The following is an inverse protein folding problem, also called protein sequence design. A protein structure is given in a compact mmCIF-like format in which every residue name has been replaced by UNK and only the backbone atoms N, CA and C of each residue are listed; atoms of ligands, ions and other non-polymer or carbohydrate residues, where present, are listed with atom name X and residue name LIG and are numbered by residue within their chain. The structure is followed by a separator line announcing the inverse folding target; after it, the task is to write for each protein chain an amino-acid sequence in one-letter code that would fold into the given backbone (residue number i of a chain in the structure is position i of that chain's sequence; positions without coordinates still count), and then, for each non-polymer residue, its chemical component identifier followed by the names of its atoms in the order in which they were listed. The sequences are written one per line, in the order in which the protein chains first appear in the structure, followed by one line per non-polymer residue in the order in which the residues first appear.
data_IF_408659865770
#
_entry.id   IF_408659865770
#
_cell.length_a   1.000
_cell.length_b   1.000
_cell.length_c   1.000
_cell.angle_alpha   90.00
_cell.angle_beta   90.00
_cell.angle_gamma   90.00
#
_symmetry.space_group_name_H-M   'P 1'
#
loop_
_entity.id
_entity.type
_entity.pdbx_description
1 polymer ?
#
# COMPACT_ATOMS: atom_id res chain seq x y z
N UNK A 1 -36.82 45.76 8.81
CA UNK A 1 -36.06 46.75 7.57
C UNK A 1 -34.73 46.75 8.69
N UNK A 2 -34.26 45.94 7.41
CA UNK A 2 -32.82 45.21 8.12
C UNK A 2 -31.75 45.28 6.85
N UNK A 3 -30.65 45.92 6.21
CA UNK A 3 -30.20 46.12 5.17
C UNK A 3 -28.84 44.85 5.16
N UNK A 4 -28.56 44.04 4.09
CA UNK A 4 -28.21 43.31 3.90
C UNK A 4 -26.70 43.99 3.23
N UNK A 5 -25.43 43.87 3.53
CA UNK A 5 -24.43 44.20 2.89
C UNK A 5 -23.76 43.68 2.30
N UNK A 6 -24.02 43.53 1.04
CA UNK A 6 -22.68 42.86 0.08
C UNK A 6 -21.47 43.73 -0.05
N UNK A 7 -20.83 42.68 0.17
CA UNK A 7 -19.08 42.77 0.44
C UNK A 7 -18.42 41.92 -0.69
N UNK A 8 -18.62 42.64 -2.05
CA UNK A 8 -17.46 42.06 -2.90
C UNK A 8 -15.66 42.34 -2.52
N UNK A 9 -15.29 40.93 -2.69
CA UNK A 9 -13.88 40.97 -2.63
C UNK A 9 -12.96 40.52 -3.35
N UNK A 10 -12.43 41.28 -4.14
CA UNK A 10 -11.43 41.68 -5.18
C UNK A 10 -10.58 40.02 -5.32
N UNK A 11 -10.14 39.29 -6.51
CA UNK A 11 -9.39 38.41 -7.16
C UNK A 11 -8.42 39.02 -7.19
N UNK A 12 -6.79 38.08 -6.94
CA UNK A 12 -5.31 38.54 -6.94
C UNK A 12 -5.39 37.85 -8.44
N UNK A 13 -4.80 38.81 -9.26
CA UNK A 13 -4.25 38.13 -10.43
C UNK A 13 -2.73 38.00 -10.34
N UNK A 14 -2.60 36.58 -10.68
CA UNK A 14 -1.32 36.18 -10.46
C UNK A 14 -0.65 36.29 -11.90
N UNK A 15 0.31 36.99 -11.97
CA UNK A 15 1.42 37.05 -13.34
C UNK A 15 1.86 36.36 -13.53
N UNK A 16 2.29 36.17 -14.64
CA UNK A 16 3.41 34.93 -15.52
C UNK A 16 4.71 35.23 -15.83
N UNK A 17 5.09 34.65 -15.35
CA UNK A 17 6.87 34.94 -15.73
C UNK A 17 7.33 34.08 -15.64
N UNK A 18 8.26 33.24 -16.05
CA UNK A 18 9.20 32.33 -15.97
C UNK A 18 9.44 30.96 -16.96
N UNK A 19 9.88 31.09 -17.99
CA UNK A 19 9.86 30.60 -19.07
C UNK A 19 11.62 30.18 -18.57
N UNK A 20 12.40 29.22 -18.43
CA UNK A 20 13.73 28.64 -18.34
C UNK A 20 13.80 27.02 -18.34
N UNK A 21 14.31 27.29 -20.26
CA UNK A 21 14.31 26.28 -21.06
C UNK A 21 15.92 25.78 -20.10
N UNK A 22 16.02 24.26 -19.55
CA UNK A 22 17.21 23.85 -19.21
C UNK A 22 17.29 22.58 -19.89
N UNK A 23 18.57 22.31 -20.72
CA UNK A 23 18.97 21.76 -21.85
C UNK A 23 19.64 20.62 -20.85
N UNK A 24 19.27 19.23 -21.10
CA UNK A 24 19.55 18.37 -20.43
C UNK A 24 20.75 17.69 -21.32
N UNK A 25 22.01 17.76 -21.37
CA UNK A 25 22.87 17.10 -21.84
C UNK A 25 22.50 15.47 -22.38
N UNK A 26 22.39 15.06 -23.37
CA UNK A 26 22.07 13.32 -23.78
C UNK A 26 23.77 12.85 -23.19
N UNK A 27 24.01 12.25 -21.65
CA UNK A 27 24.98 11.69 -22.13
C UNK A 27 24.99 9.79 -22.48
N UNK A 28 25.20 9.62 -23.61
CA UNK A 28 25.39 8.85 -24.49
C UNK A 28 26.25 7.86 -23.44
N UNK A 29 25.30 6.14 -23.53
CA UNK A 29 25.67 5.51 -22.52
C UNK A 29 26.32 4.78 -23.32
N UNK A 30 27.69 4.30 -23.45
CA UNK A 30 28.60 3.40 -24.12
C UNK A 30 27.80 2.52 -23.92
N UNK A 31 27.46 1.34 -24.84
CA UNK A 31 27.27 -0.04 -24.59
C UNK A 31 28.92 -0.38 -24.59
N UNK A 32 28.89 -1.31 -23.26
CA UNK A 32 30.07 -2.44 -23.08
C UNK A 32 29.35 -3.39 -23.61
N UNK A 33 30.45 -3.53 -24.93
CA UNK A 33 30.75 -4.89 -25.17
C UNK A 33 31.44 -5.78 -24.14
N UNK A 34 30.43 -6.48 -23.59
CA UNK A 34 31.25 -7.40 -22.67
C UNK A 34 30.85 -8.53 -23.03
N UNK A 35 32.75 -8.82 -23.39
CA UNK A 35 33.42 -10.49 -23.72
C UNK A 35 32.51 -11.98 -22.92
N UNK A 36 32.51 -12.48 -24.72
CA UNK A 36 32.03 -13.48 -24.59
C UNK A 36 32.94 -15.09 -24.15
N UNK A 37 32.80 -14.84 -23.16
CA UNK A 37 33.61 -15.61 -22.46
C UNK A 37 32.63 -16.34 -21.62
N UNK A 38 32.09 -17.62 -21.87
CA UNK A 38 31.14 -18.39 -21.29
C UNK A 38 31.80 -18.84 -19.93
N UNK A 39 31.10 -18.34 -18.83
CA UNK A 39 31.35 -19.22 -17.44
C UNK A 39 29.69 -19.84 -17.45
N UNK A 40 29.75 -20.61 -18.11
CA UNK A 40 28.31 -21.97 -17.29
C UNK A 40 28.45 -21.40 -16.34
N UNK A 41 26.59 -20.93 -16.05
CA UNK A 41 26.90 -21.12 -14.26
C UNK A 41 27.06 -22.56 -13.75
N UNK A 42 27.52 -22.75 -12.74
CA UNK A 42 27.80 -24.15 -12.28
C UNK A 42 26.62 -24.71 -12.01
N UNK A 43 26.28 -25.81 -12.17
CA UNK A 43 25.01 -26.86 -11.91
C UNK A 43 24.76 -26.64 -10.73
N UNK A 44 25.30 -25.88 -9.77
CA UNK A 44 25.16 -25.85 -7.78
C UNK A 44 24.28 -24.61 -8.05
N UNK A 45 24.76 -24.12 -8.52
CA UNK A 45 23.74 -22.51 -8.46
C UNK A 45 22.37 -22.35 -9.50
N UNK A 46 22.00 -23.47 -9.99
CA UNK A 46 20.82 -23.39 -10.95
C UNK A 46 20.05 -24.68 -9.69
N UNK A 47 20.76 -25.41 -8.95
CA UNK A 47 20.24 -26.63 -8.04
C UNK A 47 19.15 -25.08 -7.10
N UNK A 48 19.80 -24.35 -6.48
CA UNK A 48 19.61 -23.24 -4.96
C UNK A 48 18.78 -22.25 -5.33
N UNK A 49 18.78 -22.27 -7.14
CA UNK A 49 17.43 -21.61 -7.79
C UNK A 49 16.19 -22.79 -8.10
N UNK A 50 16.21 -23.50 -8.30
CA UNK A 50 15.12 -24.55 -8.28
C UNK A 50 14.77 -25.21 -6.92
N UNK A 51 14.85 -24.90 -5.99
CA UNK A 51 14.55 -25.37 -4.69
C UNK A 51 13.67 -24.41 -4.07
N UNK A 52 12.94 -23.33 -4.36
CA UNK A 52 11.72 -22.78 -4.60
C UNK A 52 10.68 -23.13 -4.87
N UNK A 53 10.60 -23.89 -4.46
CA UNK A 53 8.66 -24.77 -4.96
C UNK A 53 8.22 -23.27 -5.26
N UNK A 54 7.60 -22.72 -6.57
CA UNK A 54 6.90 -22.37 -6.88
C UNK A 54 5.45 -23.07 -7.04
N UNK A 55 4.85 -23.59 -5.99
CA UNK A 55 3.37 -24.35 -5.48
C UNK A 55 2.60 -23.06 -5.87
N UNK A 56 1.91 -23.30 -6.85
CA UNK A 56 0.25 -22.52 -7.08
C UNK A 56 -0.09 -21.54 -7.21
N UNK A 57 -0.12 -21.02 -8.20
CA UNK A 57 -0.46 -19.51 -8.18
C UNK A 57 0.63 -18.25 -8.11
N UNK A 58 1.05 -17.99 -9.13
CA UNK A 58 2.44 -17.44 -9.18
C UNK A 58 1.89 -16.01 -8.71
N UNK A 59 0.98 -15.59 -8.78
CA UNK A 59 0.27 -14.16 -8.73
C UNK A 59 -0.36 -14.24 -7.76
N UNK A 60 -0.88 -15.00 -6.52
CA UNK A 60 -1.66 -15.20 -5.38
C UNK A 60 -0.50 -14.17 -4.47
N UNK A 61 -1.28 -13.24 -3.95
CA UNK A 61 -1.08 -12.12 -2.69
C UNK A 61 -1.26 -13.18 -1.43
N UNK A 62 0.01 -13.51 -0.85
CA UNK A 62 0.10 -13.96 0.49
C UNK A 62 -0.18 -14.02 1.51
N UNK A 63 0.42 -12.68 1.48
CA UNK A 63 0.10 -11.78 2.94
C UNK A 63 -1.56 -11.48 2.90
N UNK A 64 -1.94 -11.26 2.12
CA UNK A 64 -3.78 -10.99 1.87
C UNK A 64 -4.42 -12.82 2.43
N UNK A 65 -3.89 -13.06 1.42
CA UNK A 65 -4.18 -14.96 1.59
C UNK A 65 -4.12 -15.52 2.79
N UNK A 66 -2.98 -15.23 3.64
CA UNK A 66 -2.72 -15.73 5.13
C UNK A 66 -3.79 -14.41 6.43
N UNK A 67 -4.22 -13.63 5.91
CA UNK A 67 -5.51 -12.87 6.51
C UNK A 67 -6.63 -13.25 6.19
N UNK A 68 -6.85 -13.65 4.70
CA UNK A 68 -8.53 -13.64 4.88
C UNK A 68 -8.68 -15.34 4.51
N UNK A 69 -7.94 -15.95 4.68
CA UNK A 69 -8.00 -17.32 4.82
C UNK A 69 -8.43 -18.16 2.92
N UNK A 70 -8.02 -17.28 1.87
CA UNK A 70 -8.50 -17.49 0.73
C UNK A 70 -7.74 -17.37 -0.18
N UNK A 71 -6.98 -17.67 -1.33
CA UNK A 71 -5.72 -17.09 -2.26
C UNK A 71 -6.40 -16.24 -3.14
N UNK A 72 -5.93 -14.39 -3.33
CA UNK A 72 -6.69 -13.99 -4.10
C UNK A 72 -5.48 -13.10 -5.14
N UNK A 73 -5.76 -13.37 -5.99
CA UNK A 73 -4.41 -12.88 -7.29
C UNK A 73 -4.66 -11.22 -7.43
N UNK A 74 -4.55 -10.44 -6.35
CA UNK A 74 -4.51 -8.69 -6.80
C UNK A 74 -4.51 -8.55 -8.03
N UNK A 75 -3.63 -8.97 -8.59
CA UNK A 75 -3.13 -8.06 -10.24
C UNK A 75 -4.47 -8.18 -10.87
N UNK A 76 -5.28 -9.13 -11.03
CA UNK A 76 -6.34 -9.50 -11.71
C UNK A 76 -8.12 -9.53 -11.25
N UNK A 77 -7.90 -9.05 -9.62
CA UNK A 77 -9.27 -8.49 -8.75
C UNK A 77 -9.92 -7.26 -10.14
N UNK A 78 -10.94 -7.41 -9.96
CA UNK A 78 -12.22 -6.24 -10.88
C UNK A 78 -12.13 -4.93 -10.11
N UNK A 79 -13.06 -3.84 -10.90
CA UNK A 79 -13.43 -3.21 -9.71
C UNK A 79 -14.58 -3.76 -8.84
N UNK A 80 -15.56 -4.58 -9.03
CA UNK A 80 -16.40 -5.17 -8.43
C UNK A 80 -16.12 -6.04 -7.53
N UNK A 81 -15.16 -6.63 -7.61
CA UNK A 81 -14.33 -7.70 -6.51
C UNK A 81 -13.68 -6.69 -5.12
N UNK A 82 -13.61 -5.45 -5.74
CA UNK A 82 -12.56 -4.40 -4.57
C UNK A 82 -13.55 -4.51 -3.52
N UNK A 83 -14.93 -4.13 -3.42
CA UNK A 83 -15.49 -3.79 -2.04
C UNK A 83 -15.68 -5.51 -0.91
N UNK A 84 -15.59 -6.22 -1.84
CA UNK A 84 -15.61 -7.51 -1.36
C UNK A 84 -14.10 -8.03 -0.11
N UNK A 85 -13.21 -7.21 -1.04
CA UNK A 85 -11.81 -8.02 -0.91
C UNK A 85 -11.69 -6.92 0.57
N UNK A 86 -11.81 -5.62 0.52
CA UNK A 86 -11.53 -4.54 1.36
C UNK A 86 -12.67 -5.22 2.60
N UNK A 87 -13.53 -5.54 2.27
CA UNK A 87 -14.48 -5.67 3.38
C UNK A 87 -14.13 -7.40 4.24
N UNK A 88 -13.33 -8.14 3.61
CA UNK A 88 -12.87 -9.38 4.19
C UNK A 88 -11.14 -9.55 5.14
N UNK A 89 -11.07 -8.33 4.13
CA UNK A 89 -9.28 -8.05 5.02
C UNK A 89 -9.71 -6.85 5.82
N UNK A 90 -10.90 -6.12 6.27
CA UNK A 90 -10.99 -5.13 8.36
C UNK A 90 -11.63 -6.42 9.03
N UNK A 91 -12.90 -7.43 7.73
CA UNK A 91 -13.17 -8.45 8.99
C UNK A 91 -12.15 -9.20 9.93
N UNK A 92 -10.98 -9.57 8.85
CA UNK A 92 -10.08 -10.30 9.52
C UNK A 92 -8.93 -9.28 10.79
N UNK A 93 -8.96 -8.49 10.44
CA UNK A 93 -8.51 -7.22 11.58
C UNK A 93 -8.87 -7.42 12.61
N UNK A 94 -10.13 -7.15 12.12
CA UNK A 94 -11.30 -6.32 13.60
C UNK A 94 -11.43 -8.49 14.41
N UNK A 95 -11.24 -9.36 13.88
CA UNK A 95 -10.88 -10.57 14.50
C UNK A 95 -10.06 -11.49 15.25
N UNK A 96 -8.67 -10.78 14.26
CA UNK A 96 -7.54 -11.28 15.07
C UNK A 96 -6.52 -10.59 15.76
N UNK A 97 -6.59 -9.31 15.46
CA UNK A 97 -5.66 -8.03 15.85
C UNK A 97 -5.31 -8.30 17.45
N UNK A 98 -6.30 -8.70 18.56
CA UNK A 98 -5.95 -9.03 19.30
C UNK A 98 -4.81 -9.38 19.52
N UNK A 99 -4.79 -10.76 19.22
CA UNK A 99 -3.89 -11.65 19.10
C UNK A 99 -2.10 -11.38 18.41
N UNK A 100 -2.66 -10.00 17.53
CA UNK A 100 -1.68 -10.24 16.76
C UNK A 100 -0.13 -9.18 17.16
N UNK A 101 1.13 -9.80 16.55
CA UNK A 101 2.12 -9.76 17.26
C UNK A 101 2.72 -8.34 16.53
N UNK A 102 3.80 -7.23 16.38
CA UNK A 102 4.33 -6.44 15.39
C UNK A 102 4.27 -7.25 14.16
N UNK A 103 4.64 -7.81 13.84
CA UNK A 103 5.25 -8.55 12.65
C UNK A 103 3.15 -8.64 11.75
N UNK A 104 2.62 -9.28 12.34
CA UNK A 104 0.93 -9.49 11.61
C UNK A 104 0.66 -8.12 11.45
N UNK A 105 0.70 -7.18 12.38
CA UNK A 105 0.52 -5.89 11.95
C UNK A 105 1.22 -5.41 10.88
N UNK A 106 2.67 -5.49 10.90
CA UNK A 106 3.48 -5.10 9.16
C UNK A 106 2.34 -5.54 7.92
N UNK A 107 2.71 -7.00 8.25
CA UNK A 107 2.02 -8.18 6.84
C UNK A 107 0.48 -7.25 6.56
N UNK A 108 -0.10 -7.07 7.71
CA UNK A 108 -1.76 -6.15 7.48
C UNK A 108 -1.13 -5.29 6.74
N UNK A 109 -0.33 -3.82 6.92
CA UNK A 109 -0.02 -2.94 6.73
C UNK A 109 0.22 -3.10 4.85
N UNK A 110 1.08 -4.22 4.62
CA UNK A 110 1.57 -4.40 3.47
C UNK A 110 0.37 -5.05 2.58
N UNK A 111 -0.39 -5.93 3.03
CA UNK A 111 -1.44 -6.60 2.33
C UNK A 111 -2.19 -5.04 1.83
N UNK A 112 -2.62 -4.20 3.00
CA UNK A 112 -3.50 -3.23 2.96
C UNK A 112 -2.95 -2.14 1.90
N UNK A 113 -1.63 -1.67 1.50
CA UNK A 113 -0.78 -0.91 0.72
C UNK A 113 -1.23 -1.95 -0.56
N UNK A 114 -0.95 -3.03 -1.13
CA UNK A 114 -1.48 -3.60 -2.43
C UNK A 114 -2.69 -3.64 -2.59
N UNK A 115 -3.41 -3.95 -1.79
CA UNK A 115 -5.13 -3.52 -2.57
C UNK A 115 -5.31 -2.22 -2.50
N UNK A 116 -4.43 -0.87 -1.89
CA UNK A 116 -4.76 0.21 -2.68
C UNK A 116 -4.09 0.66 -3.72
N UNK A 117 -2.98 -0.35 -3.95
CA UNK A 117 -2.23 -0.48 -5.31
C UNK A 117 -3.02 -0.74 -6.41
N UNK A 118 -3.70 -1.62 -6.03
CA UNK A 118 -5.27 -2.00 -7.25
C UNK A 118 -6.16 -1.72 -6.81
N UNK A 119 -6.83 -0.78 -6.28
CA UNK A 119 -7.80 -0.13 -5.96
C UNK A 119 -7.91 1.15 -6.72
N UNK A 120 -6.18 1.59 -6.94
CA UNK A 120 -5.58 3.13 -7.90
C UNK A 120 -5.85 2.68 -9.19
N UNK A 121 -5.86 1.38 -9.44
CA UNK A 121 -5.76 1.18 -11.11
C UNK A 121 -7.25 0.86 -11.66
N UNK A 122 -8.20 0.34 -10.37
CA UNK A 122 -9.43 -0.03 -10.90
C UNK A 122 -10.80 0.58 -10.49
N UNK A 123 -10.07 1.82 -9.60
CA UNK A 123 -10.75 2.94 -9.30
C UNK A 123 -12.34 3.59 -9.88
N UNK A 124 -11.93 3.82 -11.56
CA UNK A 124 -12.74 4.49 -12.22
C UNK A 124 -13.70 3.54 -12.07
N UNK A 125 -13.56 2.50 -12.45
CA UNK A 125 -14.77 1.54 -12.88
C UNK A 125 -15.90 0.87 -11.06
N UNK A 126 -15.31 1.42 -9.77
CA UNK A 126 -16.38 1.13 -8.87
C UNK A 126 -17.09 2.43 -8.93
N UNK A 127 -18.32 2.28 -7.80
CA UNK A 127 -19.38 3.49 -7.60
C UNK A 127 -18.77 4.03 -6.41
N UNK A 128 -19.61 5.10 -6.81
CA UNK A 128 -19.12 6.09 -5.86
C UNK A 128 -19.58 5.58 -4.25
N UNK A 129 -20.75 5.08 -3.86
CA UNK A 129 -20.99 4.03 -2.62
C UNK A 129 -19.46 3.61 -2.34
N UNK A 130 -19.15 2.47 -3.09
CA UNK A 130 -18.47 1.36 -2.52
C UNK A 130 -16.71 2.19 -2.85
N UNK A 131 -16.62 3.22 -2.99
CA UNK A 131 -15.89 3.77 -3.38
C UNK A 131 -15.67 4.63 -1.63
N UNK A 132 -16.33 5.11 -1.17
CA UNK A 132 -17.09 6.05 0.52
C UNK A 132 -16.95 4.72 1.11
N UNK A 133 -17.17 3.48 0.93
CA UNK A 133 -17.05 2.47 1.76
C UNK A 133 -15.62 1.76 1.66
N UNK A 134 -14.85 1.71 1.16
CA UNK A 134 -13.48 1.80 0.86
C UNK A 134 -12.54 2.37 1.47
N UNK A 135 -13.02 3.61 1.67
CA UNK A 135 -12.47 5.06 1.76
C UNK A 135 -12.83 4.64 3.60
N UNK A 136 -14.03 4.30 4.03
CA UNK A 136 -14.48 4.13 5.46
C UNK A 136 -13.13 3.05 6.02
N UNK A 137 -13.05 1.97 5.48
CA UNK A 137 -12.39 0.49 6.22
C UNK A 137 -10.85 1.28 5.82
N UNK A 138 -10.35 1.87 4.85
CA UNK A 138 -9.02 2.30 5.12
C UNK A 138 -8.55 3.28 6.39
N UNK A 139 -9.70 4.19 6.18
CA UNK A 139 -9.81 5.17 7.88
C UNK A 139 -9.61 4.05 8.86
N UNK A 140 -10.69 3.18 9.33
CA UNK A 140 -10.45 2.62 10.27
C UNK A 140 -9.57 1.02 10.11
N UNK A 141 -8.83 0.66 9.72
CA UNK A 141 -7.82 0.35 10.13
C UNK A 141 -6.51 0.98 10.12
N UNK A 142 -6.39 2.06 10.10
CA UNK A 142 -5.29 3.49 10.55
C UNK A 142 -6.15 3.61 11.45
N UNK A 143 -7.10 3.54 12.09
CA UNK A 143 -7.25 4.23 13.63
C UNK A 143 -7.34 2.87 14.35
N UNK A 144 -6.90 1.83 13.80
CA UNK A 144 -6.79 0.20 14.91
C UNK A 144 -5.52 0.61 15.17
N UNK A 145 -4.45 0.73 13.99
CA UNK A 145 -3.15 0.89 14.17
C UNK A 145 -2.30 1.78 14.98
N UNK A 146 -3.23 3.20 14.70
CA UNK A 146 -2.76 4.41 16.06
C UNK A 146 -3.10 3.92 17.32
N UNK A 147 -4.25 3.35 17.59
CA UNK A 147 -4.42 2.28 19.12
C UNK A 147 -3.63 2.04 19.58
N UNK A 148 -3.48 0.96 18.69
CA UNK A 148 -2.10 0.44 19.11
C UNK A 148 -0.91 0.66 19.59
N UNK A 149 -0.43 1.81 18.62
CA UNK A 149 0.97 2.48 18.93
C UNK A 149 1.08 3.56 20.23
N UNK A 150 -0.81 3.83 20.76
CA UNK A 150 -0.57 4.80 21.54
C UNK A 150 -0.70 3.69 22.85
N UNK A 151 -1.51 2.35 22.62
CA UNK A 151 -1.46 1.08 23.82
C UNK A 151 0.52 1.23 24.41
N UNK A 152 1.20 0.58 23.24
CA UNK A 152 2.73 0.04 23.79
C UNK A 152 3.52 1.34 24.55
N UNK A 153 3.14 2.62 24.11
CA UNK A 153 3.74 3.61 24.16
C UNK A 153 3.19 3.84 26.03
N UNK A 154 1.91 3.53 26.01
CA UNK A 154 1.43 3.36 27.72
C UNK A 154 2.51 2.59 28.44
N UNK A 155 2.45 1.15 27.75
CA UNK A 155 3.15 -0.26 28.49
C UNK A 155 4.57 0.27 29.00
N UNK A 156 5.14 1.04 27.68
CA UNK A 156 6.48 1.07 27.92
C UNK A 156 6.82 1.90 29.10
N UNK A 157 6.12 3.31 29.51
CA UNK A 157 5.96 3.96 30.13
C UNK A 157 5.75 3.53 31.57
N UNK A 158 4.73 2.64 31.52
CA UNK A 158 4.59 1.89 33.06
C UNK A 158 5.29 0.87 33.16
N UNK A 159 6.08 0.13 32.25
CA UNK A 159 7.38 -0.60 32.80
C UNK A 159 8.59 0.23 33.50
N UNK A 160 8.40 1.31 32.99
CA UNK A 160 9.86 2.20 33.19
C UNK A 160 9.43 2.96 34.89
N UNK A 161 8.42 3.10 35.06
CA UNK A 161 7.83 3.69 36.60
C UNK A 161 7.60 2.60 37.72
N UNK A 162 7.39 1.01 37.36
CA UNK A 162 7.82 0.06 38.40
C UNK A 162 8.88 -0.66 38.34
N UNK A 163 10.18 0.21 37.79
CA UNK A 163 11.20 -0.93 37.71
C UNK A 163 12.28 -0.13 38.87
N UNK A 164 12.50 -0.76 40.22
CA UNK A 164 13.33 -0.23 41.45
C UNK A 164 14.55 -0.02 40.68
#
# INVERSE_FOLDING_TARGET
MTSFRTSCLAAPRFVLAGLLLAALPLAARAQQAGDLTGTRPSAATARLAAGQGVKAGANADAGLASLIKESVDLSRATADQMPDLYGRFIDAVREQRRQWTERDWANASDALSRLNARYEVVRTGIDMEDRLRIRSWQGEFRTLQGARKVNQKLDEKNVNINRP
#
